data_IF_117881080245
#
_entry.id   IF_117881080245
#
_cell.length_a   1.000
_cell.length_b   1.000
_cell.length_c   1.000
_cell.angle_alpha   90.00
_cell.angle_beta   90.00
_cell.angle_gamma   90.00
#
_symmetry.space_group_name_H-M   'P 1'
#
loop_
_entity.id
_entity.type
_entity.pdbx_description
1 polymer ?
#
# COMPACT_ATOMS: atom_id res chain seq x y z
N UNK A 1 -39.84 -15.17 -50.04
CA UNK A 1 -40.42 -15.62 -48.81
C UNK A 1 -40.53 -14.27 -47.68
N UNK A 2 -41.92 -14.53 -47.51
CA UNK A 2 -42.09 -12.51 -46.32
C UNK A 2 -41.86 -13.84 -45.01
N UNK A 3 -41.70 -12.33 -44.50
CA UNK A 3 -41.83 -12.08 -42.82
C UNK A 3 -41.77 -12.78 -41.72
N UNK A 4 -41.29 -13.22 -40.50
CA UNK A 4 -41.96 -11.85 -39.67
C UNK A 4 -40.97 -10.99 -38.31
N UNK A 5 -41.19 -9.89 -38.18
CA UNK A 5 -40.82 -8.96 -37.18
C UNK A 5 -41.13 -9.40 -35.42
N UNK A 6 -40.35 -9.45 -34.38
CA UNK A 6 -40.58 -9.58 -33.05
C UNK A 6 -42.17 -9.41 -32.50
N UNK A 7 -42.66 -9.26 -30.73
CA UNK A 7 -42.72 -8.44 -30.04
C UNK A 7 -41.97 -8.24 -29.05
N UNK A 8 -41.31 -6.99 -28.56
CA UNK A 8 -41.14 -6.35 -27.38
C UNK A 8 -42.34 -6.87 -26.52
N UNK A 9 -41.53 -7.27 -25.06
CA UNK A 9 -42.47 -7.09 -23.98
C UNK A 9 -42.22 -6.08 -23.16
N UNK A 10 -42.90 -4.89 -23.10
CA UNK A 10 -43.11 -3.69 -22.38
C UNK A 10 -44.41 -4.05 -21.29
N UNK A 11 -43.64 -3.70 -19.97
CA UNK A 11 -44.07 -3.63 -18.79
C UNK A 11 -43.73 -2.44 -17.82
N UNK A 12 -44.41 -1.90 -17.95
CA UNK A 12 -44.46 -0.14 -18.00
C UNK A 12 -45.65 0.29 -16.20
N UNK A 13 -44.90 0.28 -14.68
CA UNK A 13 -45.67 0.77 -14.18
C UNK A 13 -44.57 1.93 -13.02
N UNK A 14 -44.79 3.21 -13.62
CA UNK A 14 -45.74 3.91 -12.54
C UNK A 14 -45.43 4.29 -11.15
N UNK A 15 -44.13 5.17 -10.87
CA UNK A 15 -44.25 6.31 -9.95
C UNK A 15 -44.97 6.50 -8.87
N UNK A 16 -44.63 6.37 -7.61
CA UNK A 16 -44.94 6.87 -6.27
C UNK A 16 -44.44 8.37 -5.82
N UNK A 17 -44.70 9.03 -6.03
CA UNK A 17 -44.31 10.33 -5.69
C UNK A 17 -44.55 10.14 -4.19
N UNK A 18 -44.33 10.86 -3.16
CA UNK A 18 -43.58 12.41 -3.21
C UNK A 18 -43.38 12.52 -1.51
N UNK A 19 -42.29 13.28 -1.29
CA UNK A 19 -41.84 13.87 0.00
C UNK A 19 -42.48 13.72 1.00
N UNK A 20 -41.25 14.15 2.30
CA UNK A 20 -41.01 14.75 3.49
C UNK A 20 -39.45 15.22 3.69
N UNK A 21 -39.12 16.47 3.59
CA UNK A 21 -37.90 17.00 4.21
C UNK A 21 -38.04 17.11 5.27
N UNK A 22 -37.79 16.73 6.30
CA UNK A 22 -37.24 17.57 7.72
C UNK A 22 -35.94 17.92 7.96
N UNK A 23 -35.72 18.88 7.40
CA UNK A 23 -34.88 19.91 7.63
C UNK A 23 -34.79 20.61 9.07
N UNK A 24 -33.97 19.83 10.19
CA UNK A 24 -34.09 20.35 11.14
C UNK A 24 -32.16 21.02 10.60
N UNK A 25 -32.77 22.71 11.09
CA UNK A 25 -31.93 23.99 10.91
C UNK A 25 -30.92 23.39 12.62
N UNK A 26 -30.25 22.89 12.53
CA UNK A 26 -28.78 22.57 14.02
C UNK A 26 -28.26 23.96 13.55
N UNK A 27 -28.92 24.79 14.08
CA UNK A 27 -28.13 26.32 14.65
C UNK A 27 -26.79 26.36 15.60
N UNK A 28 -25.39 25.52 14.75
CA UNK A 28 -24.27 25.39 15.27
C UNK A 28 -23.59 26.97 15.51
N UNK A 29 -23.62 27.40 16.79
CA UNK A 29 -22.86 28.58 16.97
C UNK A 29 -21.11 28.24 16.90
N UNK A 30 -20.65 29.47 16.11
CA UNK A 30 -19.33 28.93 15.76
C UNK A 30 -18.45 29.15 17.03
N UNK A 31 -18.17 27.84 17.72
CA UNK A 31 -17.24 27.76 18.88
C UNK A 31 -16.14 28.24 17.86
N UNK A 32 -15.06 29.50 18.92
CA UNK A 32 -14.14 29.62 18.72
C UNK A 32 -13.15 28.72 17.82
N UNK A 33 -12.33 29.23 17.46
CA UNK A 33 -10.91 28.64 16.47
C UNK A 33 -9.99 27.97 17.54
N UNK A 34 -10.21 26.98 17.53
CA UNK A 34 -8.99 26.54 18.53
C UNK A 34 -7.99 26.50 17.12
N UNK A 35 -6.83 27.45 16.81
CA UNK A 35 -5.79 27.33 16.28
C UNK A 35 -4.83 26.45 17.10
N UNK A 36 -4.96 25.22 16.55
CA UNK A 36 -4.25 24.11 16.80
C UNK A 36 -3.47 24.46 15.64
N UNK A 37 -2.12 25.23 16.01
CA UNK A 37 -0.61 24.64 15.16
C UNK A 37 -0.58 23.43 14.22
N UNK A 38 -0.71 24.15 13.47
CA UNK A 38 -0.13 22.81 12.34
C UNK A 38 1.01 22.16 12.90
N UNK A 39 0.87 21.09 13.40
CA UNK A 39 1.83 20.06 13.89
C UNK A 39 2.60 19.41 13.29
N UNK A 40 4.03 19.69 12.86
CA UNK A 40 4.18 19.24 11.54
C UNK A 40 4.81 17.47 11.56
N UNK A 41 3.66 16.76 11.61
CA UNK A 41 3.62 15.75 11.76
C UNK A 41 4.60 15.31 10.39
N UNK A 42 5.91 14.96 11.33
CA UNK A 42 6.69 14.51 10.08
C UNK A 42 6.27 13.05 9.69
N UNK A 43 5.93 13.01 8.52
CA UNK A 43 5.78 11.91 7.94
C UNK A 43 6.91 10.65 8.07
N UNK A 44 6.87 10.14 9.01
CA UNK A 44 7.15 8.43 9.41
C UNK A 44 6.77 7.48 8.97
N UNK A 45 5.67 7.56 8.25
CA UNK A 45 4.61 6.65 7.28
C UNK A 45 5.54 6.38 6.52
N UNK A 46 6.30 4.49 6.53
CA UNK A 46 7.16 3.53 5.80
C UNK A 46 7.85 4.19 4.98
N UNK A 47 8.90 4.20 5.45
CA UNK A 47 10.53 4.61 5.30
C UNK A 47 11.17 3.03 4.99
N UNK A 48 10.21 1.93 5.12
CA UNK A 48 11.02 0.91 5.11
C UNK A 48 10.35 0.45 3.03
N UNK A 49 9.53 1.72 2.69
CA UNK A 49 9.33 0.95 1.28
C UNK A 49 10.72 1.63 0.33
N UNK A 50 11.08 2.87 0.84
CA UNK A 50 12.24 3.30 0.01
C UNK A 50 13.62 3.48 0.15
N UNK A 51 13.53 2.90 1.48
CA UNK A 51 15.49 2.93 2.21
C UNK A 51 15.55 1.81 2.57
N UNK A 52 14.91 0.52 2.58
CA UNK A 52 15.07 -0.56 3.44
C UNK A 52 15.93 -1.32 3.12
N UNK A 53 15.99 -1.43 1.48
CA UNK A 53 16.84 -2.55 0.66
C UNK A 53 18.55 -1.15 0.79
N UNK A 54 18.79 -0.58 0.35
CA UNK A 54 19.94 0.41 0.82
C UNK A 54 20.60 0.60 2.27
N UNK A 55 19.64 0.39 3.09
CA UNK A 55 20.16 0.31 4.09
C UNK A 55 20.92 -0.63 4.82
N UNK A 56 20.39 -2.60 4.18
CA UNK A 56 21.13 -3.17 4.55
C UNK A 56 22.02 -3.50 4.36
N UNK A 57 22.85 -2.93 3.09
CA UNK A 57 23.99 -2.88 3.05
C UNK A 57 25.12 -1.65 3.14
N UNK A 58 24.76 -0.96 3.70
CA UNK A 58 24.94 0.77 4.24
C UNK A 58 26.13 -0.15 5.68
N UNK A 59 26.76 0.63 5.10
CA UNK A 59 28.70 0.37 6.40
C UNK A 59 29.56 -0.86 6.11
N UNK A 60 28.58 -1.60 4.18
CA UNK A 60 30.40 -2.36 3.97
C UNK A 60 30.88 -1.30 3.12
N UNK A 61 32.17 -1.85 3.11
CA UNK A 61 33.28 -0.83 2.54
C UNK A 61 33.02 -1.38 0.70
N UNK A 62 32.03 -0.89 0.25
CA UNK A 62 31.46 -1.67 -0.99
C UNK A 62 32.73 -0.61 -1.87
N UNK A 63 33.48 -1.49 -3.07
CA UNK A 63 33.98 -1.29 -4.12
C UNK A 63 33.45 -0.02 -5.04
N UNK A 64 33.78 0.50 -5.99
CA UNK A 64 32.91 1.10 -6.90
C UNK A 64 31.95 0.71 -8.12
N UNK A 65 33.09 -0.17 -8.39
CA UNK A 65 32.19 -2.18 -9.03
C UNK A 65 31.36 -2.21 -8.32
N UNK A 66 31.01 -2.86 -7.38
CA UNK A 66 30.35 -3.67 -6.53
C UNK A 66 28.86 -2.70 -6.65
N UNK A 67 29.21 -0.84 -6.07
CA UNK A 67 28.25 0.22 -6.26
C UNK A 67 27.38 0.19 -7.53
N UNK A 68 28.26 -0.11 -8.72
CA UNK A 68 27.65 0.44 -10.11
C UNK A 68 26.90 -1.13 -10.35
N UNK A 69 27.01 -2.61 -9.99
CA UNK A 69 26.30 -3.44 -10.53
C UNK A 69 25.36 -3.83 -9.21
N UNK A 70 25.26 -3.08 -8.14
CA UNK A 70 23.75 -2.93 -7.40
C UNK A 70 23.38 -2.07 -7.98
N UNK A 71 23.97 -0.52 -8.32
CA UNK A 71 22.59 0.45 -9.03
C UNK A 71 21.89 -0.53 -9.93
N UNK A 72 22.45 -0.74 -11.02
CA UNK A 72 22.18 -1.79 -12.13
C UNK A 72 20.96 -2.32 -11.73
N UNK A 73 20.88 -3.50 -10.44
CA UNK A 73 20.28 -4.61 -10.16
C UNK A 73 19.12 -3.72 -10.11
N UNK A 74 18.95 -2.92 -9.27
CA UNK A 74 17.43 -1.55 -9.17
C UNK A 74 17.05 -1.04 -9.59
N UNK A 75 18.05 -0.66 -10.69
CA UNK A 75 17.34 0.28 -11.92
C UNK A 75 16.86 -0.86 -12.95
N UNK A 76 17.14 -2.10 -13.40
CA UNK A 76 16.47 -3.02 -13.95
C UNK A 76 14.74 -3.60 -13.01
N UNK A 77 15.23 -3.62 -11.68
CA UNK A 77 13.85 -3.59 -10.71
C UNK A 77 12.96 -2.71 -10.54
N UNK A 78 13.41 -1.71 -10.91
CA UNK A 78 12.51 -0.37 -11.05
C UNK A 78 11.91 -0.45 -12.14
N UNK A 79 12.79 -0.95 -12.88
CA UNK A 79 12.34 -0.67 -14.77
C UNK A 79 10.99 -1.88 -14.51
N UNK A 80 11.29 -2.88 -14.34
CA UNK A 80 10.34 -4.18 -14.33
C UNK A 80 8.70 -3.71 -13.42
N UNK A 81 9.00 -3.16 -12.47
CA UNK A 81 7.96 -2.38 -11.57
C UNK A 81 7.52 -1.36 -11.87
N UNK A 82 7.95 -0.79 -12.50
CA UNK A 82 7.11 0.92 -13.00
C UNK A 82 5.44 0.56 -13.22
N UNK A 83 5.31 -0.45 -13.87
CA UNK A 83 3.60 -0.83 -14.54
C UNK A 83 2.52 -1.40 -13.27
N UNK A 84 3.20 -1.97 -12.40
CA UNK A 84 2.94 -2.56 -11.07
C UNK A 84 2.05 -1.86 -10.12
N UNK A 85 2.45 -0.04 -9.78
CA UNK A 85 2.16 0.71 -8.86
C UNK A 85 0.61 1.23 -8.95
N UNK A 86 0.25 0.67 -7.84
CA UNK A 86 -1.30 1.24 -7.79
C UNK A 86 -1.98 2.55 -8.50
N UNK A 87 -2.64 2.64 -8.89
CA UNK A 87 -3.50 3.92 -9.40
C UNK A 87 -4.02 5.01 -8.18
N UNK A 88 -4.04 6.42 -8.12
CA UNK A 88 -4.62 6.72 -7.41
C UNK A 88 -5.87 6.22 -6.97
N UNK A 89 -6.30 6.14 -8.01
CA UNK A 89 -8.01 6.08 -7.49
C UNK A 89 -8.34 4.38 -6.84
N UNK A 90 -6.91 3.37 -7.43
CA UNK A 90 -7.13 1.75 -6.34
C UNK A 90 -6.49 2.74 -5.23
N UNK A 91 -5.83 3.39 -4.94
CA UNK A 91 -5.52 3.89 -3.64
C UNK A 91 -6.86 4.33 -2.69
N UNK A 92 -7.71 5.26 -3.24
CA UNK A 92 -8.54 5.50 -2.43
C UNK A 92 -9.60 5.04 -2.56
N UNK A 93 -10.04 4.15 -3.32
CA UNK A 93 -10.97 3.03 -3.39
C UNK A 93 -10.74 2.12 -2.36
N UNK A 94 -9.74 1.53 -2.44
CA UNK A 94 -9.16 0.78 -0.77
C UNK A 94 -9.18 1.33 0.58
N UNK A 95 -8.98 2.95 0.53
CA UNK A 95 -8.87 3.62 1.71
C UNK A 95 -10.82 3.67 2.26
N UNK A 96 -11.72 3.63 1.46
CA UNK A 96 -12.70 4.23 1.60
C UNK A 96 -13.89 2.49 1.93
N UNK A 97 -12.87 1.50 1.85
CA UNK A 97 -13.45 0.14 1.96
C UNK A 97 -12.81 -0.10 3.41
N UNK A 98 -11.71 0.37 3.42
CA UNK A 98 -11.25 0.48 5.08
C UNK A 98 -12.04 1.18 6.36
N UNK A 99 -12.16 2.57 5.38
CA UNK A 99 -13.37 3.33 6.63
C UNK A 99 -14.44 2.97 6.53
N UNK A 100 -15.16 1.87 5.89
CA UNK A 100 -16.55 1.48 5.82
C UNK A 100 -16.08 0.33 6.65
N UNK A 101 -15.33 -0.65 6.62
CA UNK A 101 -15.39 -1.59 8.15
C UNK A 101 -15.24 -0.98 9.05
N UNK A 102 -14.22 0.27 9.37
CA UNK A 102 -13.94 0.74 10.91
C UNK A 102 -15.28 1.59 10.86
N UNK A 103 -15.64 2.17 10.48
CA UNK A 103 -16.87 2.65 10.54
C UNK A 103 -18.38 2.21 11.06
N UNK A 104 -18.10 0.97 10.30
CA UNK A 104 -19.84 0.40 10.97
C UNK A 104 -20.09 -0.05 11.95
N UNK A 105 -21.67 0.14 12.23
CA UNK A 105 -22.10 0.27 13.78
C UNK A 105 -21.96 -1.25 14.62
N UNK A 106 -21.26 -2.41 13.40
CA UNK A 106 -21.13 -3.19 13.75
C UNK A 106 -19.11 -4.01 12.78
N UNK A 107 -19.03 -4.70 13.34
CA UNK A 107 -17.61 -5.27 13.14
C UNK A 107 -18.18 -6.04 11.90
N UNK A 108 -17.47 -6.64 10.96
CA UNK A 108 -17.98 -7.53 9.81
C UNK A 108 -16.50 -8.16 9.38
N UNK A 109 -16.24 -9.19 10.19
CA UNK A 109 -14.64 -9.78 10.21
C UNK A 109 -14.38 -10.62 8.74
N UNK A 110 -15.71 -10.71 7.95
CA UNK A 110 -15.53 -11.19 6.91
C UNK A 110 -15.01 -10.53 5.78
N UNK A 111 -15.56 -9.48 5.89
CA UNK A 111 -15.44 -8.35 5.19
C UNK A 111 -13.80 -7.45 5.49
N UNK A 112 -14.02 -7.64 6.67
CA UNK A 112 -12.19 -7.30 6.53
C UNK A 112 -10.99 -8.36 5.97
N UNK A 113 -11.42 -9.61 6.13
CA UNK A 113 -10.60 -10.73 5.73
C UNK A 113 -10.51 -10.44 4.14
N UNK A 114 -11.52 -10.21 3.66
CA UNK A 114 -11.50 -10.71 2.29
C UNK A 114 -10.80 -8.74 1.78
N UNK A 115 -10.46 -7.95 2.39
CA UNK A 115 -9.67 -6.58 1.65
C UNK A 115 -8.36 -7.03 2.54
N UNK A 116 -8.33 -7.33 3.17
CA UNK A 116 -7.01 -8.14 3.78
C UNK A 116 -6.08 -8.91 2.65
N UNK A 117 -6.97 -9.83 2.26
CA UNK A 117 -6.40 -11.08 1.05
C UNK A 117 -6.47 -11.10 -0.04
N UNK A 118 -7.41 -9.46 0.01
CA UNK A 118 -7.43 -9.24 -2.08
C UNK A 118 -5.83 -8.86 -2.03
N UNK A 119 -4.83 -8.18 -1.45
CA UNK A 119 -3.26 -8.26 -1.82
C UNK A 119 -2.39 -9.07 -1.48
N UNK A 120 -2.44 -9.95 -0.73
CA UNK A 120 -1.75 -10.63 -0.12
C UNK A 120 -0.54 -11.75 -1.19
N UNK A 121 -1.27 -12.16 -2.19
CA UNK A 121 -0.61 -12.78 -3.46
C UNK A 121 0.29 -11.62 -3.99
N UNK A 122 0.15 -10.44 -4.42
CA UNK A 122 0.88 -9.46 -4.56
C UNK A 122 1.82 -8.88 -3.67
N UNK A 123 1.78 -8.75 -2.14
CA UNK A 123 2.84 -8.73 -1.27
C UNK A 123 3.53 -9.68 -1.12
N UNK A 124 3.38 -11.10 -1.33
CA UNK A 124 3.88 -12.03 -1.44
C UNK A 124 5.28 -12.53 -2.34
N UNK A 125 4.59 -12.29 -3.43
CA UNK A 125 5.13 -11.79 -4.51
C UNK A 125 6.62 -10.94 -4.73
N UNK A 126 6.20 -9.63 -4.35
CA UNK A 126 7.03 -8.85 -3.98
C UNK A 126 8.25 -8.85 -3.01
N UNK A 127 7.66 -9.97 -1.95
CA UNK A 127 8.23 -9.82 -0.83
C UNK A 127 9.40 -11.05 -1.42
N UNK A 128 9.19 -11.98 -1.88
CA UNK A 128 9.92 -12.91 -2.48
C UNK A 128 10.83 -12.50 -3.46
N UNK A 129 10.69 -11.26 -4.75
CA UNK A 129 11.54 -10.38 -5.15
C UNK A 129 12.53 -9.51 -4.67
N UNK A 130 11.99 -9.11 -3.30
CA UNK A 130 13.21 -8.08 -2.25
C UNK A 130 14.31 -9.05 -1.66
N UNK A 131 13.95 -10.52 -1.98
CA UNK A 131 14.82 -11.19 -0.75
C UNK A 131 15.48 -11.69 -2.14
N UNK A 132 15.14 -12.07 -3.52
CA UNK A 132 15.91 -12.40 -4.74
C UNK A 132 16.82 -10.99 -4.66
N UNK A 133 16.71 -9.70 -4.82
CA UNK A 133 17.76 -8.85 -5.03
C UNK A 133 18.79 -9.41 -3.37
N UNK A 134 18.30 -9.03 -2.72
CA UNK A 134 19.52 -9.02 -1.19
C UNK A 134 19.96 -9.86 -1.56
N UNK A 135 19.83 -11.25 -2.26
CA UNK A 135 20.92 -12.65 -2.61
C UNK A 135 21.71 -12.45 -3.55
N UNK A 136 21.02 -11.57 -4.41
CA UNK A 136 21.83 -11.44 -5.66
C UNK A 136 23.23 -10.11 -4.99
N UNK A 137 22.71 -9.00 -4.48
CA UNK A 137 23.71 -8.61 -3.97
C UNK A 137 24.79 -8.83 -2.60
N UNK A 138 24.26 -9.83 -2.45
CA UNK A 138 24.72 -10.66 -1.29
C UNK A 138 25.96 -11.31 -1.48
N UNK A 139 26.22 -12.23 -3.16
CA UNK A 139 26.53 -12.60 -3.38
C UNK A 139 27.76 -11.65 -4.36
N UNK A 140 27.45 -10.35 -4.63
CA UNK A 140 28.30 -9.63 -5.05
C UNK A 140 29.62 -9.22 -4.13
N UNK A 141 29.27 -9.80 -2.64
CA UNK A 141 30.18 -9.32 -1.33
C UNK A 141 31.24 -10.24 -1.78
N UNK A 142 32.36 -9.66 -1.11
CA UNK A 142 33.56 -10.53 -0.31
C UNK A 142 33.15 -11.51 0.62
N UNK A 143 34.18 -12.64 0.95
CA UNK A 143 33.95 -13.08 2.02
C UNK A 143 33.73 -12.32 3.47
N UNK A 144 34.71 -11.63 3.79
CA UNK A 144 34.79 -10.13 5.00
C UNK A 144 33.88 -9.53 4.53
N UNK A 145 33.57 -8.94 3.68
CA UNK A 145 31.82 -8.11 3.93
C UNK A 145 30.86 -8.94 4.47
N UNK A 146 30.80 -10.35 3.48
CA UNK A 146 29.67 -11.06 3.98
C UNK A 146 29.33 -11.68 5.52
N UNK A 147 30.63 -11.55 6.33
CA UNK A 147 30.65 -12.09 7.64
C UNK A 147 30.58 -10.98 8.12
N UNK A 148 30.80 -9.57 8.44
CA UNK A 148 30.48 -8.25 8.59
C UNK A 148 29.17 -7.84 8.34
N UNK A 149 27.96 -8.18 7.39
CA UNK A 149 26.78 -8.51 7.18
C UNK A 149 26.02 -9.26 7.92
N UNK A 150 26.57 -10.21 8.44
CA UNK A 150 25.58 -11.58 8.50
C UNK A 150 25.40 -11.29 10.23
N UNK A 151 27.36 -10.43 11.00
CA UNK A 151 26.78 -9.89 12.17
C UNK A 151 26.12 -9.05 12.33
N UNK A 152 26.09 -8.23 11.48
CA UNK A 152 25.08 -7.23 11.70
C UNK A 152 23.92 -7.17 11.42
N UNK A 153 23.39 -8.28 10.72
CA UNK A 153 22.13 -8.81 10.83
C UNK A 153 21.67 -9.47 11.87
N UNK A 154 22.72 -10.55 12.61
CA UNK A 154 22.36 -11.08 13.51
C UNK A 154 21.89 -9.67 14.79
N UNK A 155 23.11 -9.14 15.03
CA UNK A 155 22.76 -7.63 16.02
C UNK A 155 21.88 -6.74 16.16
N UNK A 156 21.03 -6.78 14.95
CA UNK A 156 19.83 -6.15 14.46
C UNK A 156 18.73 -6.83 14.76
N UNK A 157 18.71 -8.45 14.85
CA UNK A 157 17.97 -9.53 15.05
C UNK A 157 17.94 -9.18 16.90
N UNK A 158 18.89 -8.88 17.55
CA UNK A 158 18.79 -9.21 19.00
C UNK A 158 18.37 -7.71 19.48
N UNK A 159 18.48 -6.58 18.95
CA UNK A 159 17.87 -5.59 19.40
C UNK A 159 16.22 -5.61 19.43
N UNK A 160 15.59 -5.28 20.88
CA UNK A 160 14.12 -5.02 20.91
C UNK A 160 13.83 -4.00 19.76
N UNK A 161 12.70 -4.19 19.07
CA UNK A 161 12.16 -3.43 18.06
C UNK A 161 11.26 -2.40 18.88
N UNK A 162 11.99 -0.88 18.57
CA UNK A 162 12.08 0.57 19.37
C UNK A 162 10.34 0.37 18.93
N UNK A 163 9.60 0.22 20.52
CA UNK A 163 8.36 0.71 20.92
C UNK A 163 7.68 2.36 20.46
#
# INVERSE_FOLDING_TARGET
>A
MMKTLSPLKAGLFAILASSTVFATTVSAEPTQGCDHSRGEFHKKGNRMEHGGMHKMFEGLDLTDAQKADIKKLFAEQKSSRSDERPTKEELLAHRNEMQAVITAATFDETQAKALLNARQDKRQAQAIERMKIQNQIYNLLTPEQQAKFKARFEAQAGKEPRG
#
